data_IF_153042553712
#
_entry.id   IF_153042553712
#
_cell.length_a   1.000
_cell.length_b   1.000
_cell.length_c   1.000
_cell.angle_alpha   90.00
_cell.angle_beta   90.00
_cell.angle_gamma   90.00
#
_symmetry.space_group_name_H-M   'P 1'
#
loop_
_entity.id
_entity.type
_entity.pdbx_description
1 polymer ?
#
# COMPACT_ATOMS: atom_id res chain seq x y z
N UNK A 1 -50.23 -19.52 -21.54
CA UNK A 1 -51.95 -19.51 -20.82
C UNK A 1 -51.61 -19.27 -19.09
N UNK A 2 -52.32 -18.26 -18.48
CA UNK A 2 -52.59 -18.09 -17.47
C UNK A 2 -53.78 -18.76 -16.84
N UNK A 3 -53.43 -19.40 -15.51
CA UNK A 3 -54.39 -20.05 -14.49
C UNK A 3 -53.79 -19.40 -12.80
N UNK A 4 -54.04 -18.81 -12.04
CA UNK A 4 -53.79 -18.24 -11.16
C UNK A 4 -55.27 -18.67 -10.21
N UNK A 5 -55.40 -19.77 -9.47
CA UNK A 5 -56.63 -19.54 -8.76
C UNK A 5 -56.04 -19.91 -7.36
N UNK A 6 -56.48 -18.86 -6.27
CA UNK A 6 -56.47 -18.75 -5.03
C UNK A 6 -57.69 -19.46 -4.21
N UNK A 7 -57.40 -20.10 -2.87
CA UNK A 7 -57.60 -20.01 -2.04
C UNK A 7 -58.24 -21.27 -0.64
N UNK A 8 -58.21 -21.34 0.16
CA UNK A 8 -58.98 -21.86 1.24
C UNK A 8 -58.50 -23.42 1.82
N UNK A 9 -57.90 -22.86 3.20
CA UNK A 9 -57.83 -24.46 4.02
C UNK A 9 -58.59 -24.95 4.62
N UNK A 10 -59.06 -26.26 4.98
CA UNK A 10 -59.40 -26.35 6.95
C UNK A 10 -58.34 -27.06 7.57
N UNK A 11 -58.31 -26.72 8.49
CA UNK A 11 -57.39 -27.35 9.44
C UNK A 11 -58.28 -28.75 10.18
N UNK A 12 -57.16 -29.96 10.60
CA UNK A 12 -57.17 -31.04 11.52
C UNK A 12 -56.23 -31.28 12.20
N UNK A 13 -55.29 -31.23 13.04
CA UNK A 13 -55.85 -31.61 14.70
C UNK A 13 -54.62 -33.22 14.65
N UNK A 14 -53.85 -33.04 15.33
CA UNK A 14 -53.41 -33.62 16.73
C UNK A 14 -52.02 -34.02 16.57
N UNK A 15 -51.30 -33.76 18.05
CA UNK A 15 -50.37 -34.83 18.75
C UNK A 15 -48.90 -34.88 18.60
N UNK A 16 -48.25 -34.94 19.86
CA UNK A 16 -47.15 -35.03 20.06
C UNK A 16 -45.75 -34.08 20.21
N UNK A 17 -45.98 -33.14 21.57
CA UNK A 17 -44.78 -33.23 22.18
C UNK A 17 -43.70 -33.59 21.97
N UNK A 18 -42.09 -32.97 21.32
CA UNK A 18 -40.95 -32.98 21.30
C UNK A 18 -40.81 -31.84 21.37
N UNK A 19 -40.84 -30.61 22.49
CA UNK A 19 -39.64 -29.85 22.97
C UNK A 19 -38.55 -30.14 23.36
N UNK A 20 -37.67 -30.49 22.08
CA UNK A 20 -35.96 -30.14 21.86
C UNK A 20 -35.94 -29.28 22.08
N UNK A 21 -35.51 -28.58 23.39
CA UNK A 21 -34.66 -27.15 23.03
C UNK A 21 -33.58 -27.60 22.71
N UNK A 22 -33.32 -27.80 21.58
CA UNK A 22 -32.71 -26.80 20.41
C UNK A 22 -31.90 -26.13 21.10
N UNK A 23 -30.52 -25.45 21.90
CA UNK A 23 -30.39 -24.38 22.32
C UNK A 23 -29.80 -23.83 20.97
N UNK A 24 -31.08 -22.68 20.35
CA UNK A 24 -30.53 -22.06 19.52
C UNK A 24 -30.25 -20.75 20.60
N UNK A 25 -28.97 -20.48 20.57
CA UNK A 25 -28.26 -19.33 21.40
C UNK A 25 -26.46 -19.49 20.95
N UNK A 26 -26.27 -19.54 19.45
CA UNK A 26 -24.95 -19.15 19.12
C UNK A 26 -25.06 -18.01 17.90
N UNK A 27 -25.76 -17.11 18.38
CA UNK A 27 -25.20 -16.02 17.98
C UNK A 27 -23.81 -15.75 17.81
N UNK A 28 -23.00 -16.19 16.85
CA UNK A 28 -21.61 -15.84 16.43
C UNK A 28 -22.02 -14.22 16.14
N UNK A 29 -22.54 -13.71 16.63
CA UNK A 29 -22.13 -12.40 16.33
C UNK A 29 -20.73 -11.87 15.90
N UNK A 30 -20.94 -11.97 14.60
CA UNK A 30 -19.76 -11.16 13.82
C UNK A 30 -19.63 -10.14 14.58
N UNK A 31 -18.25 -10.20 15.36
CA UNK A 31 -18.03 -9.00 15.96
C UNK A 31 -16.98 -8.42 14.29
N UNK A 32 -17.94 -7.21 13.51
CA UNK A 32 -17.79 -6.28 12.91
C UNK A 32 -17.13 -5.29 14.07
N UNK A 33 -15.96 -5.81 15.09
CA UNK A 33 -15.18 -4.82 15.56
C UNK A 33 -14.55 -4.20 14.69
N UNK A 34 -14.85 -2.75 14.35
CA UNK A 34 -14.72 -1.28 13.73
C UNK A 34 -13.01 -1.93 13.91
N UNK A 35 -12.56 -2.30 13.12
CA UNK A 35 -11.34 -2.32 12.79
C UNK A 35 -10.78 -1.18 11.78
N UNK A 36 -11.46 0.29 11.87
CA UNK A 36 -11.15 1.20 11.36
C UNK A 36 -10.77 2.04 12.41
N UNK A 37 -9.29 1.44 13.27
CA UNK A 37 -8.96 2.29 14.03
C UNK A 37 -7.44 1.39 14.73
N UNK A 38 -6.44 1.20 13.25
CA UNK A 38 -5.34 1.63 13.40
C UNK A 38 -5.07 1.74 12.01
N UNK A 39 -4.65 3.09 11.50
CA UNK A 39 -4.68 3.49 10.61
C UNK A 39 -3.89 2.89 9.25
N UNK A 40 -4.46 2.28 8.48
CA UNK A 40 -3.31 1.95 7.64
C UNK A 40 -1.39 2.66 7.45
N UNK A 41 -0.87 1.95 7.50
CA UNK A 41 0.12 2.75 7.49
C UNK A 41 0.67 3.07 6.21
N UNK A 42 -0.29 2.97 5.43
CA UNK A 42 0.33 3.38 3.84
C UNK A 42 -0.53 4.76 3.10
N UNK A 43 -0.24 6.06 4.03
CA UNK A 43 -0.37 6.84 3.41
C UNK A 43 0.26 8.00 3.98
N UNK A 44 1.18 7.63 4.67
CA UNK A 44 2.68 8.79 5.18
C UNK A 44 3.50 8.99 4.58
N UNK A 45 3.42 9.53 3.46
CA UNK A 45 4.37 10.05 2.22
C UNK A 45 3.62 11.02 1.43
N UNK A 46 3.14 11.54 1.25
CA UNK A 46 2.57 12.90 0.53
C UNK A 46 2.63 14.48 1.13
N UNK A 47 3.84 14.66 1.57
CA UNK A 47 4.30 16.20 1.61
C UNK A 47 6.02 16.43 1.88
N UNK A 48 6.62 15.81 1.60
CA UNK A 48 7.89 16.53 0.83
C UNK A 48 7.84 16.61 -0.56
N UNK A 49 7.37 18.01 -0.45
CA UNK A 49 7.39 18.63 -2.20
C UNK A 49 9.13 18.04 -2.39
N UNK A 50 9.22 17.80 -3.92
CA UNK A 50 9.95 17.05 -4.74
C UNK A 50 11.39 18.20 -4.22
N UNK A 51 12.44 17.15 -4.45
CA UNK A 51 13.50 17.97 -3.96
C UNK A 51 14.04 18.98 -5.42
N UNK A 52 13.82 18.75 -6.52
CA UNK A 52 13.62 19.36 -8.06
C UNK A 52 12.80 20.66 -8.18
N UNK A 53 11.65 20.60 -6.70
CA UNK A 53 10.84 21.98 -7.14
C UNK A 53 10.70 22.51 -6.37
N UNK A 54 11.86 22.27 -5.02
CA UNK A 54 12.40 23.55 -4.40
C UNK A 54 13.18 24.69 -5.13
N UNK A 55 13.10 25.70 -5.06
CA UNK A 55 13.76 26.50 -5.84
C UNK A 55 15.43 26.67 -5.41
N UNK A 56 15.19 27.19 -4.29
CA UNK A 56 16.49 27.41 -3.63
C UNK A 56 17.78 26.04 -3.70
N UNK A 57 16.88 24.63 -3.78
CA UNK A 57 17.84 23.94 -3.66
C UNK A 57 18.10 23.57 -5.75
N UNK A 58 17.33 24.09 -6.62
CA UNK A 58 17.78 23.21 -7.93
C UNK A 58 18.36 24.15 -8.26
N UNK A 59 18.37 25.93 -7.84
CA UNK A 59 19.37 26.99 -7.97
C UNK A 59 20.66 26.32 -7.25
N UNK A 60 20.85 26.06 -6.02
CA UNK A 60 21.85 25.63 -5.80
C UNK A 60 22.40 24.61 -6.35
N UNK A 61 21.84 23.03 -6.84
CA UNK A 61 22.70 22.48 -7.90
C UNK A 61 22.73 22.91 -9.23
N UNK A 62 22.18 23.70 -9.90
CA UNK A 62 22.09 24.54 -10.84
C UNK A 62 21.44 23.54 -11.99
N UNK A 63 20.29 23.35 -11.94
CA UNK A 63 19.18 22.72 -12.69
C UNK A 63 18.81 23.81 -13.80
N UNK A 64 18.53 23.43 -14.71
CA UNK A 64 18.01 24.08 -16.09
C UNK A 64 16.19 23.68 -15.88
N UNK A 65 15.78 24.49 -16.47
CA UNK A 65 14.08 24.40 -16.10
C UNK A 65 13.80 23.15 -17.12
N UNK A 66 14.86 22.99 -17.98
CA UNK A 66 14.58 21.65 -19.14
C UNK A 66 14.77 20.98 -18.50
N UNK A 67 15.64 20.56 -17.09
CA UNK A 67 16.14 19.25 -16.62
C UNK A 67 15.33 19.39 -15.54
N UNK A 68 14.17 20.32 -14.94
CA UNK A 68 13.30 20.27 -13.84
C UNK A 68 12.34 19.47 -14.68
N UNK A 69 11.65 19.79 -15.64
CA UNK A 69 10.57 19.52 -16.25
C UNK A 69 10.43 17.99 -16.41
N UNK A 70 12.07 17.38 -17.12
CA UNK A 70 12.06 16.42 -17.34
C UNK A 70 12.13 15.14 -16.44
N UNK A 71 12.89 15.85 -15.15
CA UNK A 71 12.35 15.17 -13.75
C UNK A 71 11.16 14.66 -13.21
N UNK A 72 10.67 16.25 -13.68
CA UNK A 72 9.16 15.89 -12.77
C UNK A 72 8.08 14.96 -14.00
N UNK A 73 8.54 15.49 -15.22
CA UNK A 73 7.87 14.17 -16.30
C UNK A 73 8.20 12.47 -15.78
N UNK A 74 9.16 12.02 -15.38
CA UNK A 74 9.96 10.81 -15.57
C UNK A 74 9.25 10.55 -13.64
N UNK A 75 8.99 11.34 -12.72
CA UNK A 75 8.30 10.94 -11.42
C UNK A 75 7.01 10.95 -11.63
N UNK A 76 6.39 11.71 -12.64
CA UNK A 76 5.02 11.20 -12.41
C UNK A 76 4.74 10.09 -13.22
N UNK A 77 5.18 9.80 -14.02
CA UNK A 77 5.09 8.55 -14.79
C UNK A 77 5.53 7.48 -13.73
N UNK A 78 6.45 7.57 -13.26
CA UNK A 78 6.92 6.26 -12.02
C UNK A 78 5.73 6.10 -11.37
N UNK A 79 5.83 7.11 -10.75
CA UNK A 79 4.40 7.37 -9.35
C UNK A 79 3.18 6.57 -10.22
N UNK A 80 3.06 6.88 -11.41
CA UNK A 80 2.00 5.86 -11.61
C UNK A 80 2.05 4.69 -12.18
N UNK A 81 2.99 4.38 -12.37
CA UNK A 81 3.60 2.84 -12.63
C UNK A 81 3.57 1.98 -11.00
N UNK A 82 3.84 3.12 -10.19
CA UNK A 82 4.13 2.83 -8.53
C UNK A 82 2.56 1.77 -8.18
N UNK A 83 2.24 3.23 -8.10
CA UNK A 83 0.47 2.88 -7.90
C UNK A 83 -0.42 1.85 -8.64
N UNK A 84 -0.36 1.51 -10.09
CA UNK A 84 -0.75 0.23 -10.29
C UNK A 84 -0.46 -0.91 -9.86
N UNK A 85 1.07 -1.13 -10.39
CA UNK A 85 2.02 -2.30 -9.50
C UNK A 85 1.38 -2.53 -8.20
N UNK A 86 1.13 -1.44 -6.83
CA UNK A 86 1.10 -1.63 -5.70
C UNK A 86 -0.51 -2.24 -5.52
N UNK A 87 -1.38 -1.82 -6.46
CA UNK A 87 -2.39 -2.24 -6.53
C UNK A 87 -2.48 -3.75 -6.63
N UNK A 88 -2.00 -3.72 -7.65
CA UNK A 88 -1.77 -5.45 -8.43
C UNK A 88 -1.47 -6.22 -7.38
N UNK A 89 -0.12 -6.05 -6.92
CA UNK A 89 0.42 -6.65 -5.68
C UNK A 89 -0.40 -6.39 -3.89
N UNK A 90 -1.59 -5.80 -4.15
CA UNK A 90 -2.62 -6.11 -2.84
C UNK A 90 -3.60 -6.69 -3.68
N UNK A 91 -4.08 -6.76 -4.60
CA UNK A 91 -5.07 -7.86 -4.78
C UNK A 91 -4.15 -9.66 -5.00
N UNK A 92 -3.20 -9.32 -5.04
CA UNK A 92 -2.51 -10.87 -5.95
C UNK A 92 -1.68 -11.75 -4.12
N UNK A 93 -1.98 -10.23 -2.84
CA UNK A 93 -1.69 -10.62 -1.77
C UNK A 93 -3.23 -11.36 -1.24
N UNK A 94 -4.14 -10.42 -1.26
CA UNK A 94 -5.54 -11.21 -1.37
C UNK A 94 -6.10 -12.45 -1.39
N UNK A 95 -5.73 -12.35 -2.82
CA UNK A 95 -5.76 -13.76 -3.30
C UNK A 95 -5.30 -15.16 -2.73
N UNK A 96 -3.82 -14.69 -2.48
CA UNK A 96 -3.08 -15.78 -1.76
C UNK A 96 -3.59 -15.76 -0.61
N UNK A 97 -4.00 -15.24 0.29
CA UNK A 97 -4.81 -15.16 1.32
C UNK A 97 -5.98 -16.46 1.44
N UNK A 98 -6.85 -16.02 0.53
CA UNK A 98 -8.10 -16.90 0.16
C UNK A 98 -7.63 -17.94 -0.51
N UNK A 99 -6.33 -18.55 -1.33
CA UNK A 99 -5.89 -20.08 -1.18
C UNK A 99 -5.32 -20.61 -0.17
N UNK A 100 -4.79 -20.17 0.80
CA UNK A 100 -3.99 -20.02 2.03
C UNK A 100 -5.67 -20.99 3.06
N UNK A 101 -6.37 -19.89 3.13
CA UNK A 101 -7.83 -20.14 4.12
C UNK A 101 -8.15 -21.93 3.75
N UNK A 102 -8.05 -21.87 2.50
CA UNK A 102 -8.71 -23.51 2.11
C UNK A 102 -7.78 -23.84 1.06
N UNK A 103 -6.76 -24.95 2.00
CA UNK A 103 -5.51 -25.80 1.39
C UNK A 103 -5.86 -26.59 0.34
N UNK A 104 -7.02 -26.88 -0.57
CA UNK A 104 -7.19 -27.58 -1.40
C UNK A 104 -6.23 -27.88 -2.62
N UNK A 105 -5.68 -26.53 -2.62
CA UNK A 105 -4.44 -26.82 -3.92
C UNK A 105 -3.52 -25.90 -3.74
N UNK A 106 -2.34 -26.84 -3.27
CA UNK A 106 -0.90 -26.67 -3.23
C UNK A 106 -0.15 -25.71 -4.33
N UNK A 107 -0.77 -26.37 -5.55
CA UNK A 107 -0.20 -25.66 -6.69
C UNK A 107 -0.74 -24.40 -7.43
N UNK A 108 -1.87 -24.39 -6.65
CA UNK A 108 -2.20 -22.71 -6.83
C UNK A 108 -1.61 -21.64 -5.96
N UNK A 109 -1.47 -22.34 -4.62
CA UNK A 109 -1.44 -21.83 -3.92
C UNK A 109 0.40 -21.14 -4.27
N UNK A 110 1.27 -21.94 -4.30
CA UNK A 110 2.45 -21.65 -4.85
C UNK A 110 2.69 -20.30 -5.74
N UNK A 111 2.04 -20.76 -6.84
CA UNK A 111 1.66 -19.87 -8.22
C UNK A 111 1.26 -18.20 -8.08
N UNK A 112 0.30 -18.82 -7.15
CA UNK A 112 0.06 -16.97 -6.30
C UNK A 112 1.13 -16.34 -5.79
N UNK A 113 2.25 -17.55 -4.69
CA UNK A 113 3.11 -17.01 -3.87
C UNK A 113 4.33 -16.37 -4.91
N UNK A 114 4.75 -17.18 -5.94
CA UNK A 114 5.24 -16.61 -6.99
C UNK A 114 5.06 -15.58 -7.61
N UNK A 115 3.89 -15.51 -8.07
CA UNK A 115 3.53 -13.79 -8.30
C UNK A 115 3.31 -12.34 -7.97
N UNK A 116 3.25 -12.89 -6.10
CA UNK A 116 3.45 -11.57 -5.08
C UNK A 116 4.71 -11.33 -5.05
N UNK A 117 5.70 -12.16 -5.17
CA UNK A 117 7.40 -12.23 -4.97
C UNK A 117 7.87 -11.51 -6.25
N UNK A 118 7.25 -11.93 -7.27
CA UNK A 118 7.25 -10.78 -8.92
C UNK A 118 6.83 -9.55 -8.73
N UNK A 119 6.05 -9.53 -8.06
CA UNK A 119 5.15 -8.00 -8.13
C UNK A 119 6.25 -7.44 -7.10
N UNK A 120 6.74 -7.82 -6.11
CA UNK A 120 7.42 -7.19 -5.06
C UNK A 120 8.85 -6.82 -5.81
N UNK A 121 9.10 -7.60 -6.38
CA UNK A 121 10.59 -7.43 -7.33
C UNK A 121 10.29 -6.54 -8.11
N UNK A 122 9.37 -6.04 -8.89
CA UNK A 122 9.27 -5.15 -9.69
C UNK A 122 9.23 -3.54 -9.24
N UNK A 123 8.38 -4.02 -8.54
CA UNK A 123 8.35 -2.59 -7.26
C UNK A 123 9.85 -2.01 -6.97
N UNK A 124 10.94 -2.79 -6.39
CA UNK A 124 11.98 -2.72 -6.05
C UNK A 124 13.08 -2.13 -7.23
N UNK A 125 12.63 -3.05 -8.18
CA UNK A 125 13.66 -2.92 -9.43
C UNK A 125 13.21 -1.66 -10.39
N UNK A 126 11.52 -1.28 -10.47
CA UNK A 126 11.08 -0.03 -10.57
C UNK A 126 11.98 1.15 -10.25
N UNK A 127 12.28 1.08 -8.54
CA UNK A 127 12.12 2.27 -7.63
C UNK A 127 13.75 2.54 -8.01
N UNK A 128 14.39 1.55 -8.45
CA UNK A 128 16.14 1.62 -8.46
C UNK A 128 16.62 2.12 -9.85
N UNK A 129 15.62 1.74 -10.98
CA UNK A 129 15.77 2.28 -12.00
C UNK A 129 15.47 3.69 -12.03
N UNK A 130 14.43 3.92 -11.30
CA UNK A 130 13.83 5.31 -11.50
C UNK A 130 15.32 5.96 -10.88
N UNK A 131 15.86 5.99 -9.77
CA UNK A 131 16.52 6.84 -9.41
C UNK A 131 17.69 6.57 -10.06
N UNK A 132 17.96 5.89 -10.91
CA UNK A 132 19.39 6.01 -11.68
C UNK A 132 19.02 6.79 -12.76
N UNK A 133 17.79 6.54 -13.32
CA UNK A 133 17.21 7.17 -14.95
C UNK A 133 17.09 9.24 -13.93
N UNK A 134 16.86 9.19 -13.03
CA UNK A 134 17.31 10.65 -12.40
C UNK A 134 18.58 11.19 -12.46
N UNK A 135 19.32 10.35 -12.20
CA UNK A 135 20.56 10.55 -11.95
C UNK A 135 21.20 10.71 -12.92
N UNK A 136 21.22 10.04 -14.23
CA UNK A 136 21.54 10.32 -15.78
C UNK A 136 20.72 11.41 -16.07
N UNK A 137 20.23 12.29 -15.70
CA UNK A 137 19.52 13.90 -16.54
C UNK A 137 20.64 14.60 -15.75
N UNK A 138 21.12 14.83 -14.59
CA UNK A 138 22.45 15.77 -14.09
C UNK A 138 23.77 15.48 -14.76
N UNK A 139 24.44 16.27 -14.72
CA UNK A 139 25.81 16.57 -15.32
C UNK A 139 26.28 15.58 -13.65
N UNK A 140 28.15 15.11 -14.39
CA UNK A 140 29.17 15.10 -12.74
C UNK A 140 29.06 15.91 -12.03
N UNK A 141 29.29 17.31 -12.21
CA UNK A 141 29.22 18.30 -11.14
C UNK A 141 27.78 18.15 -10.46
N UNK A 142 26.48 18.35 -11.00
CA UNK A 142 25.50 18.31 -10.35
C UNK A 142 25.68 16.98 -9.74
N UNK A 143 25.58 16.18 -9.78
CA UNK A 143 25.94 14.95 -8.98
C UNK A 143 26.51 14.88 -8.01
N UNK A 144 27.88 15.37 -8.11
CA UNK A 144 29.25 15.77 -6.59
C UNK A 144 28.06 16.66 -6.08
N UNK A 145 27.64 17.55 -6.69
CA UNK A 145 27.19 18.49 -5.22
C UNK A 145 25.56 18.16 -4.50
N UNK A 146 25.41 17.33 -5.45
CA UNK A 146 23.94 16.36 -4.66
C UNK A 146 24.42 15.58 -3.63
N UNK A 147 25.38 14.89 -3.75
CA UNK A 147 26.08 14.00 -2.67
C UNK A 147 26.48 14.73 -1.26
N UNK A 148 27.48 16.37 -2.03
CA UNK A 148 28.16 16.77 -0.64
C UNK A 148 26.84 17.47 0.30
N UNK A 149 25.80 17.55 -0.26
CA UNK A 149 24.55 18.65 0.79
C UNK A 149 24.10 17.64 1.45
N UNK A 150 23.82 15.92 1.13
CA UNK A 150 23.12 14.80 1.80
C UNK A 150 24.12 14.85 2.43
N UNK A 151 25.43 14.51 2.48
CA UNK A 151 26.12 14.06 3.44
C UNK A 151 26.18 15.52 4.85
N UNK A 152 26.19 16.84 4.41
CA UNK A 152 26.10 17.72 5.47
C UNK A 152 24.97 17.87 6.18
N UNK A 153 23.85 17.24 5.23
CA UNK A 153 22.05 17.60 5.82
C UNK A 153 22.49 16.08 7.32
N UNK A 154 23.07 15.12 6.78
CA UNK A 154 22.93 13.96 7.76
C UNK A 154 23.74 14.46 8.91
N UNK A 155 25.23 15.12 8.68
CA UNK A 155 26.40 15.39 9.76
C UNK A 155 25.54 16.27 10.36
N UNK A 156 24.45 17.06 9.92
CA UNK A 156 23.94 18.11 10.85
C UNK A 156 22.87 17.65 11.21
N UNK A 157 21.91 16.37 11.21
CA UNK A 157 20.99 15.43 11.82
C UNK A 157 21.86 15.20 12.98
N UNK A 158 22.92 14.54 12.57
CA UNK A 158 23.69 13.20 14.16
C UNK A 158 24.11 14.82 15.37
N UNK A 159 24.89 16.27 14.83
CA UNK A 159 25.02 17.06 15.56
C UNK A 159 23.95 17.51 16.46
N UNK A 160 22.76 17.44 15.96
CA UNK A 160 21.67 18.29 16.99
C UNK A 160 20.91 17.12 17.69
N UNK A 161 21.31 15.33 17.78
CA UNK A 161 20.69 14.59 18.57
C UNK A 161 21.61 14.13 19.61
N UNK A 162 23.03 14.66 19.65
CA UNK A 162 24.08 14.98 21.13
C UNK A 162 23.85 16.41 21.38
N UNK A 163 23.32 16.87 21.31
CA UNK A 163 22.72 18.24 21.83
C UNK A 163 21.80 18.97 22.89
N UNK A 164 21.02 17.60 23.31
CA UNK A 164 19.84 17.81 24.04
C UNK A 164 19.70 16.75 25.80
N UNK A 165 20.97 16.59 26.36
CA UNK A 165 20.91 15.86 27.25
C UNK A 165 21.42 16.27 28.49
N UNK A 166 22.39 16.79 28.78
CA UNK A 166 22.91 17.60 29.17
C UNK A 166 22.90 19.76 29.96
N UNK A 167 22.56 19.65 30.92
CA UNK A 167 21.66 20.96 31.13
C UNK A 167 20.16 21.33 31.58
N UNK A 168 19.86 20.62 32.56
CA UNK A 168 19.48 22.02 33.65
C UNK A 168 19.21 21.41 35.07
N UNK A 169 19.74 22.55 35.92
CA UNK A 169 19.80 21.88 37.02
C UNK A 169 18.99 21.17 38.26
#
# INVERSE_FOLDING_TARGET
MKKAILLMVPALMLAASAMAQCPSGGEKKIRIEKRIEKGDPGMMHQGRGQWWENPELAKEIGLTETQVKKIDGMATTHRKETIRTEADLKIAKMELQDLMDDLGNDGAIRKKASEVSKLQEKIYNSRIEHRLAMNKVLTAEQQKKMKSMKHMKMKKTMIKDDCGGCGNK
#
